data_IF_839908145737
#
_entry.id   IF_839908145737
#
_cell.length_a   1.000
_cell.length_b   1.000
_cell.length_c   1.000
_cell.angle_alpha   90.00
_cell.angle_beta   90.00
_cell.angle_gamma   90.00
#
_symmetry.space_group_name_H-M   'P 1'
#
loop_
_entity.id
_entity.type
_entity.pdbx_description
1 polymer ?
#
# COMPACT_ATOMS: atom_id res chain seq x y z
N UNK A 1 -5.61 3.22 8.37
CA UNK A 1 -5.98 1.89 7.83
C UNK A 1 -5.59 1.99 6.27
N UNK A 2 -5.98 1.07 5.60
CA UNK A 2 -5.59 0.48 4.24
C UNK A 2 -6.27 -0.32 3.18
N UNK A 3 -6.01 -0.02 2.27
CA UNK A 3 -6.81 -0.88 1.04
C UNK A 3 -5.65 -0.98 0.02
N UNK A 4 -5.84 -2.14 -0.29
CA UNK A 4 -4.79 -2.68 -1.58
C UNK A 4 -5.25 -3.91 -2.44
N UNK A 5 -4.84 -3.92 -3.78
CA UNK A 5 -5.26 -4.86 -4.51
C UNK A 5 -4.23 -5.76 -5.49
N UNK A 6 -4.84 -6.45 -5.94
CA UNK A 6 -4.28 -6.87 -7.56
C UNK A 6 -4.75 -7.66 -8.18
N UNK A 7 -4.85 -8.05 -9.09
CA UNK A 7 -5.17 -8.58 -10.51
C UNK A 7 -4.11 -8.91 -11.73
N UNK A 8 -4.15 -10.34 -11.31
CA UNK A 8 -3.31 -10.94 -13.03
C UNK A 8 -4.06 -11.23 -13.78
N UNK A 9 -3.83 -10.50 -14.98
CA UNK A 9 -4.59 -10.44 -16.56
C UNK A 9 -3.26 -10.99 -17.49
N UNK A 10 -3.24 -12.24 -17.74
CA UNK A 10 -2.78 -13.08 -18.37
C UNK A 10 -1.29 -13.33 -17.90
N UNK A 11 -0.95 -12.78 -19.11
CA UNK A 11 0.88 -12.13 -18.49
C UNK A 11 1.82 -10.76 -17.84
N UNK A 12 0.45 -10.16 -17.34
CA UNK A 12 0.66 -8.61 -17.03
C UNK A 12 0.42 -8.86 -15.36
N UNK A 13 0.28 -7.99 -14.30
CA UNK A 13 -0.70 -8.03 -13.50
C UNK A 13 -0.97 -6.31 -13.17
N UNK A 14 -2.05 -6.24 -12.48
CA UNK A 14 -2.23 -4.64 -11.69
C UNK A 14 -1.81 -4.35 -10.38
N UNK A 15 -1.58 -3.51 -10.24
CA UNK A 15 -1.90 -3.23 -8.53
C UNK A 15 -2.52 -2.29 -8.05
N UNK A 16 -2.82 -1.69 -7.63
CA UNK A 16 -3.54 -0.24 -6.83
C UNK A 16 -3.41 -0.22 -5.27
N UNK A 17 -3.28 0.35 -4.54
CA UNK A 17 -3.17 0.58 -3.08
C UNK A 17 -3.50 1.92 -2.99
N UNK A 18 -4.19 2.47 -1.40
CA UNK A 18 -4.63 3.35 -0.88
C UNK A 18 -3.42 2.93 0.41
N UNK A 19 -2.69 4.44 1.06
CA UNK A 19 -1.96 4.12 2.39
C UNK A 19 -2.93 5.35 3.05
N UNK A 20 -3.58 4.74 4.30
CA UNK A 20 -4.19 5.70 4.96
C UNK A 20 -3.71 6.11 6.45
N UNK A 21 -3.23 7.03 6.60
CA UNK A 21 -2.26 7.34 7.46
C UNK A 21 -3.03 8.55 8.88
N UNK A 22 -2.05 8.62 9.92
CA UNK A 22 -2.73 9.50 10.70
C UNK A 22 -2.58 10.89 9.95
N UNK A 23 -3.87 12.19 10.17
CA UNK A 23 -3.98 13.14 8.96
C UNK A 23 -2.57 14.79 9.02
N UNK A 24 -2.71 14.80 8.08
CA UNK A 24 -1.37 15.07 7.70
C UNK A 24 0.14 14.67 7.90
N UNK A 25 -0.26 13.47 7.83
CA UNK A 25 1.25 12.40 7.87
C UNK A 25 1.74 13.08 6.52
N UNK A 26 2.80 13.20 6.48
CA UNK A 26 3.85 14.06 5.08
C UNK A 26 4.18 12.06 4.13
N UNK A 27 3.90 12.11 3.51
CA UNK A 27 4.04 10.38 2.52
C UNK A 27 4.81 11.02 1.13
N UNK A 28 6.11 10.93 1.52
CA UNK A 28 7.02 11.32 0.14
C UNK A 28 7.13 10.54 -1.20
N UNK A 29 7.13 10.67 -2.25
CA UNK A 29 7.26 9.63 -3.37
C UNK A 29 8.23 10.21 -3.86
N UNK A 30 9.62 9.32 -3.49
CA UNK A 30 10.98 9.02 -3.92
C UNK A 30 11.55 8.30 -4.53
N UNK A 31 12.73 8.45 -5.90
CA UNK A 31 13.44 7.65 -6.24
C UNK A 31 14.70 7.18 -5.34
N UNK A 32 15.07 6.03 -4.87
CA UNK A 32 16.28 5.35 -4.99
C UNK A 32 16.81 4.90 -5.66
N UNK A 33 17.94 5.54 -6.12
CA UNK A 33 18.71 4.82 -7.38
C UNK A 33 19.37 3.20 -6.95
N UNK A 34 19.96 2.68 -7.20
CA UNK A 34 20.67 0.83 -7.09
C UNK A 34 22.15 1.45 -5.99
N UNK A 35 21.72 0.92 -5.03
CA UNK A 35 22.76 1.07 -4.31
C UNK A 35 23.92 -0.01 -3.93
N UNK A 36 25.06 0.11 -3.83
CA UNK A 36 26.09 -0.82 -3.54
C UNK A 36 26.76 0.19 -2.42
N UNK A 37 27.07 -0.59 -1.18
CA UNK A 37 27.46 -0.10 -0.26
C UNK A 37 27.76 -1.11 1.40
N UNK A 38 27.68 -0.45 2.62
CA UNK A 38 27.72 -0.62 3.74
C UNK A 38 26.24 -1.66 3.99
N UNK A 39 27.26 -2.82 4.38
CA UNK A 39 25.85 -4.03 4.64
C UNK A 39 25.30 -4.11 5.77
N UNK A 40 25.95 -2.75 6.70
CA UNK A 40 24.52 -2.36 8.28
C UNK A 40 23.49 -1.15 7.79
N UNK A 41 21.91 -1.65 7.77
CA UNK A 41 21.28 -0.34 7.47
C UNK A 41 20.70 -0.41 9.22
N UNK A 42 20.90 1.19 9.48
CA UNK A 42 19.74 1.43 10.53
C UNK A 42 18.34 1.70 9.89
N UNK A 43 17.59 0.77 9.91
CA UNK A 43 15.89 0.81 9.71
C UNK A 43 15.89 1.61 10.92
N UNK A 44 14.43 1.77 10.72
CA UNK A 44 13.24 2.89 11.45
C UNK A 44 13.95 2.90 13.50
N UNK A 45 14.18 1.76 13.76
CA UNK A 45 14.61 1.51 14.99
C UNK A 45 15.24 0.46 15.24
N UNK A 46 15.89 -0.39 14.21
CA UNK A 46 16.69 -1.03 14.31
C UNK A 46 18.25 -1.09 13.67
N UNK A 47 19.41 -1.79 13.91
CA UNK A 47 20.41 -1.62 13.20
C UNK A 47 20.10 -3.15 12.42
N UNK A 48 20.38 -3.21 10.82
CA UNK A 48 20.08 -4.92 10.41
C UNK A 48 21.65 -4.80 9.76
N UNK A 49 21.50 -6.25 9.42
CA UNK A 49 22.38 -6.55 8.10
C UNK A 49 21.24 -6.68 7.24
N UNK A 50 22.11 -6.63 5.89
CA UNK A 50 21.89 -6.13 4.86
C UNK A 50 22.82 -6.55 3.17
N UNK A 51 22.11 -6.98 2.04
CA UNK A 51 23.07 -7.17 1.19
C UNK A 51 23.92 -6.03 0.56
N UNK A 52 25.15 -6.06 0.22
CA UNK A 52 25.55 -4.66 -0.42
C UNK A 52 25.23 -4.17 -1.53
N UNK A 53 24.46 -5.02 -2.49
CA UNK A 53 23.69 -4.39 -3.87
C UNK A 53 22.31 -4.36 -2.91
N UNK A 54 21.79 -3.75 -3.93
CA UNK A 54 20.28 -3.16 -3.87
C UNK A 54 19.80 -2.85 -4.85
N UNK A 55 18.99 -3.04 -5.23
CA UNK A 55 18.02 -2.59 -6.17
C UNK A 55 17.18 -1.16 -6.33
N UNK A 56 16.79 -0.21 -7.86
CA UNK A 56 16.39 0.84 -7.36
C UNK A 56 14.95 0.40 -7.10
N UNK A 57 14.40 1.38 -6.58
CA UNK A 57 12.84 1.71 -6.22
C UNK A 57 12.23 2.89 -6.14
N UNK A 58 11.13 3.19 -6.79
CA UNK A 58 10.32 3.71 -6.56
C UNK A 58 9.51 3.95 -4.70
N UNK A 59 9.20 4.85 -4.08
CA UNK A 59 9.03 4.09 -2.67
C UNK A 59 8.74 5.33 -2.62
N UNK A 60 7.00 5.09 -1.64
CA UNK A 60 5.94 6.19 -1.18
C UNK A 60 6.49 6.11 0.72
N UNK A 61 7.28 7.06 1.10
CA UNK A 61 7.78 7.01 2.45
C UNK A 61 7.10 7.95 3.34
N UNK A 62 6.41 7.23 4.33
CA UNK A 62 6.74 8.58 5.72
C UNK A 62 7.69 8.89 6.15
N UNK A 63 7.21 10.44 5.75
CA UNK A 63 8.62 11.14 6.40
C UNK A 63 9.83 10.83 7.44
N UNK A 64 8.99 10.25 8.43
CA UNK A 64 9.54 10.12 9.73
C UNK A 64 10.40 8.96 9.68
N UNK A 65 10.69 7.69 9.15
CA UNK A 65 10.47 6.34 9.08
C UNK A 65 11.74 6.49 7.72
N UNK A 66 12.48 4.90 8.41
CA UNK A 66 13.44 4.53 7.29
C UNK A 66 12.35 3.60 5.89
N UNK A 67 11.63 3.07 6.60
CA UNK A 67 10.66 2.08 5.47
C UNK A 67 9.51 2.60 4.80
N UNK A 68 9.12 2.01 3.76
CA UNK A 68 8.46 2.47 2.59
C UNK A 68 6.40 1.92 2.97
N UNK A 69 5.32 2.51 2.87
CA UNK A 69 4.19 2.34 2.48
C UNK A 69 4.02 1.41 1.45
N UNK A 70 4.32 1.34 0.47
CA UNK A 70 4.31 0.87 -0.68
C UNK A 70 6.12 1.26 -1.59
N UNK A 71 5.68 0.81 -2.70
CA UNK A 71 6.53 1.21 -3.84
C UNK A 71 6.43 0.18 -5.12
N UNK A 72 7.68 0.09 -6.05
CA UNK A 72 7.38 -0.91 -7.19
C UNK A 72 9.28 -0.05 -7.05
N UNK A 73 9.71 -1.59 -7.79
CA UNK A 73 11.14 -1.58 -8.21
C UNK A 73 11.69 -1.58 -9.29
N UNK A 74 13.03 -1.54 -9.71
CA UNK A 74 13.30 -1.85 -11.11
C UNK A 74 12.93 -3.15 -11.80
N UNK A 75 12.75 -3.90 -11.20
CA UNK A 75 12.83 -5.41 -11.93
C UNK A 75 11.39 -5.77 -11.85
N UNK A 76 10.02 -4.68 -11.43
CA UNK A 76 8.52 -4.74 -11.87
C UNK A 76 8.00 -5.34 -10.27
N UNK A 77 8.66 -5.54 -9.19
CA UNK A 77 8.07 -5.83 -8.16
C UNK A 77 7.17 -4.61 -7.19
N UNK A 78 5.88 -4.80 -7.13
CA UNK A 78 5.32 -4.03 -6.03
C UNK A 78 4.90 -4.56 -4.90
N UNK A 79 4.79 -3.59 -4.03
CA UNK A 79 4.72 -4.46 -2.56
C UNK A 79 3.90 -2.88 -2.08
N UNK A 80 3.10 -3.53 -0.91
CA UNK A 80 2.25 -2.79 -0.36
C UNK A 80 1.63 -3.30 1.30
N UNK A 81 1.42 -2.74 2.11
CA UNK A 81 1.13 -3.40 3.43
C UNK A 81 0.06 -3.08 4.14
N UNK A 82 -0.69 -3.31 5.16
CA UNK A 82 -1.56 -2.99 5.66
C UNK A 82 -1.28 -3.39 7.47
N UNK A 83 -2.04 -2.41 8.44
CA UNK A 83 -1.91 -2.51 9.78
C UNK A 83 -3.31 -3.92 10.14
N UNK A 84 -2.39 -4.93 10.36
CA UNK A 84 -3.50 -6.14 10.84
C UNK A 84 -3.38 -6.33 12.44
N UNK A 85 -4.65 -6.57 13.20
CA UNK A 85 -4.33 -6.60 14.21
C UNK A 85 -4.59 -8.05 15.12
N UNK A 86 -3.19 -8.87 16.06
CA UNK A 86 -3.49 -10.34 15.47
C UNK A 86 -3.06 -9.89 17.48
N UNK A 87 -3.68 -11.34 17.87
CA UNK A 87 -3.17 -11.65 19.54
C UNK A 87 -1.85 -11.86 19.59
N UNK A 88 -0.86 -11.57 18.59
CA UNK A 88 0.39 -11.86 19.02
C UNK A 88 1.20 -10.46 18.78
N UNK A 89 0.48 -9.48 18.79
CA UNK A 89 1.06 -8.32 18.60
C UNK A 89 2.13 -7.67 19.92
N UNK A 90 3.25 -7.60 19.27
CA UNK A 90 4.47 -7.07 20.71
C UNK A 90 3.78 -5.82 21.36
N UNK A 91 3.89 -5.31 22.73
CA UNK A 91 3.45 -4.78 23.27
C UNK A 91 4.86 -3.88 23.57
N UNK A 92 6.15 -4.62 23.71
CA UNK A 92 7.18 -3.95 24.49
C UNK A 92 8.94 -3.82 23.84
N UNK A 93 8.79 -4.59 22.77
CA UNK A 93 9.93 -4.57 21.85
C UNK A 93 10.21 -3.53 20.86
N UNK A 94 11.18 -3.03 20.76
CA UNK A 94 11.38 -2.47 19.16
C UNK A 94 11.82 -3.62 18.08
N UNK A 95 11.40 -3.79 16.63
CA UNK A 95 11.69 -4.71 16.05
C UNK A 95 11.79 -3.77 14.41
N UNK A 96 11.34 -4.46 13.27
CA UNK A 96 11.29 -3.95 12.48
C UNK A 96 9.99 -3.89 11.96
N UNK A 97 9.59 -2.18 11.61
CA UNK A 97 8.17 -2.40 10.98
C UNK A 97 7.88 -3.03 10.46
N UNK A 98 6.61 -3.01 9.56
CA UNK A 98 5.77 -3.84 8.31
C UNK A 98 6.66 -2.44 7.50
N UNK A 99 6.85 -1.06 7.28
CA UNK A 99 7.42 -0.56 6.07
C UNK A 99 8.74 -0.84 5.55
N UNK A 100 9.46 -0.78 7.00
CA UNK A 100 10.67 -1.20 6.64
C UNK A 100 11.00 -2.46 5.96
N UNK A 101 10.29 -3.92 6.23
CA UNK A 101 10.00 -5.31 5.35
C UNK A 101 9.67 -4.60 3.95
N UNK A 102 8.49 -3.89 3.72
CA UNK A 102 8.34 -3.61 2.99
C UNK A 102 9.36 -2.94 1.96
N UNK A 103 10.27 -2.29 2.52
CA UNK A 103 11.26 -1.52 1.68
C UNK A 103 12.51 -2.18 1.57
N UNK A 104 12.72 -3.72 2.41
CA UNK A 104 13.66 -4.39 2.08
C UNK A 104 13.05 -5.39 1.06
N UNK A 105 11.92 -5.81 1.08
CA UNK A 105 11.54 -6.77 -0.13
C UNK A 105 11.68 -5.74 -1.63
N UNK A 106 11.38 -4.60 -1.40
CA UNK A 106 11.61 -3.66 -2.51
C UNK A 106 13.03 -3.59 -3.37
N UNK A 107 14.06 -3.02 -1.96
CA UNK A 107 15.47 -3.17 -2.69
C UNK A 107 15.87 -4.94 -3.22
N UNK A 108 15.46 -5.94 -2.51
CA UNK A 108 16.73 -6.74 -2.60
C UNK A 108 15.95 -7.99 -4.03
N UNK A 109 14.07 -7.97 -3.62
CA UNK A 109 13.51 -8.68 -4.49
C UNK A 109 13.51 -8.74 -5.94
N UNK A 110 13.64 -9.84 -6.98
CA UNK A 110 14.20 -9.79 -8.51
C UNK A 110 12.60 -10.09 -8.90
N UNK A 111 11.53 -10.47 -8.12
CA UNK A 111 10.64 -11.54 -8.47
C UNK A 111 9.61 -11.25 -7.39
N UNK A 112 8.48 -11.59 -7.52
CA UNK A 112 7.43 -11.91 -6.33
C UNK A 112 7.89 -12.68 -4.89
N UNK A 113 8.45 -13.92 -5.20
CA UNK A 113 8.43 -15.08 -5.19
C UNK A 113 9.76 -14.57 -3.96
N UNK A 114 11.01 -13.73 -5.06
CA UNK A 114 12.10 -13.57 -3.93
C UNK A 114 12.02 -12.11 -3.04
N UNK A 115 10.47 -11.79 -3.38
CA UNK A 115 10.49 -10.44 -2.63
C UNK A 115 9.33 -11.22 -1.04
N UNK A 116 8.95 -11.86 -1.30
CA UNK A 116 7.99 -13.02 0.23
C UNK A 116 9.55 -13.67 1.16
N UNK A 117 10.56 -14.59 -0.21
CA UNK A 117 11.47 -15.01 0.74
C UNK A 117 12.26 -14.09 1.81
N UNK A 118 12.83 -12.55 0.95
CA UNK A 118 13.34 -11.66 1.87
C UNK A 118 12.31 -11.00 3.08
N UNK A 119 11.05 -10.75 2.72
CA UNK A 119 10.40 -9.68 4.26
C UNK A 119 10.28 -11.16 4.75
N UNK A 120 9.39 -12.28 4.60
CA UNK A 120 9.72 -13.46 5.55
C UNK A 120 10.99 -13.69 6.67
N UNK A 121 11.80 -14.02 5.81
CA UNK A 121 12.94 -14.26 6.82
C UNK A 121 13.45 -13.18 7.29
N UNK A 122 13.94 -11.36 6.85
CA UNK A 122 13.88 -10.25 7.46
C UNK A 122 12.33 -10.18 9.27
N UNK A 123 11.91 -10.64 8.86
CA UNK A 123 10.51 -11.00 10.24
C UNK A 123 11.24 -12.08 10.82
N UNK A 124 11.41 -13.33 10.26
CA UNK A 124 11.93 -14.78 11.27
C UNK A 124 13.15 -13.73 12.32
N UNK A 125 13.73 -13.18 11.63
CA UNK A 125 15.68 -12.45 12.12
C UNK A 125 15.14 -11.69 13.26
N UNK A 126 14.52 -10.67 13.07
CA UNK A 126 14.40 -9.55 13.69
C UNK A 126 12.85 -9.00 13.82
N UNK A 127 11.68 -9.94 13.83
CA UNK A 127 10.31 -9.64 14.49
C UNK A 127 10.06 -8.25 13.59
N UNK A 128 9.08 -8.17 14.17
CA UNK A 128 8.07 -6.88 13.37
C UNK A 128 7.44 -6.03 14.78
N UNK A 129 7.07 -4.71 14.98
CA UNK A 129 7.12 -4.18 16.10
C UNK A 129 7.49 -3.46 16.47
N UNK A 130 7.06 -2.25 17.40
CA UNK A 130 7.21 -0.86 18.04
C UNK A 130 6.31 0.55 17.44
N UNK A 131 6.75 1.18 17.78
CA UNK A 131 5.72 2.85 17.28
C UNK A 131 5.57 2.96 16.09
N UNK A 132 4.42 2.83 15.27
CA UNK A 132 4.11 2.51 13.85
C UNK A 132 3.42 4.17 13.85
N UNK A 133 3.17 4.32 14.77
CA UNK A 133 2.21 5.96 14.37
C UNK A 133 3.21 7.22 14.38
N UNK A 134 2.50 8.00 13.58
CA UNK A 134 3.27 9.64 13.84
C UNK A 134 2.92 10.20 14.65
N UNK A 135 1.90 10.50 15.34
CA UNK A 135 1.95 11.33 16.59
C UNK A 135 1.55 9.92 17.72
N UNK A 136 0.47 9.15 17.59
CA UNK A 136 0.60 7.91 18.54
C UNK A 136 1.44 7.34 18.50
N UNK A 137 2.45 7.20 19.27
CA UNK A 137 3.46 6.54 19.95
C UNK A 137 3.44 5.28 20.25
N UNK A 138 1.74 5.35 20.61
CA UNK A 138 1.09 3.74 21.19
C UNK A 138 0.56 2.88 20.42
N UNK A 139 0.63 3.35 18.98
CA UNK A 139 0.08 2.80 17.75
C UNK A 139 1.53 1.45 17.85
N UNK A 140 0.88 0.53 17.54
CA UNK A 140 1.34 -1.07 17.55
C UNK A 140 0.84 -2.26 16.71
N UNK A 141 0.93 -2.48 15.75
CA UNK A 141 0.12 -3.80 14.65
C UNK A 141 1.27 -4.56 14.28
N UNK A 142 0.62 -5.71 13.28
CA UNK A 142 1.58 -6.82 12.81
C UNK A 142 0.89 -6.36 11.54
N UNK A 143 1.23 -6.76 10.18
CA UNK A 143 1.21 -6.46 9.06
C UNK A 143 0.60 -7.46 7.94
N UNK A 144 0.06 -6.99 7.01
CA UNK A 144 -0.70 -7.81 6.22
C UNK A 144 0.62 -7.32 5.15
N UNK A 145 0.57 -7.51 3.64
CA UNK A 145 1.70 -7.49 2.71
C UNK A 145 0.79 -8.06 1.30
N UNK A 146 0.60 -7.43 0.11
CA UNK A 146 0.28 -7.63 -0.92
C UNK A 146 1.77 -7.04 -2.06
N UNK A 147 2.36 -8.33 -2.90
CA UNK A 147 3.11 -8.79 -3.62
C UNK A 147 3.01 -9.37 -4.42
N UNK A 148 3.62 -8.60 -5.55
CA UNK A 148 3.01 -9.03 -7.26
C UNK A 148 4.38 -8.03 -8.37
N UNK A 149 4.38 -8.99 -9.27
CA UNK A 149 4.90 -9.18 -10.34
C UNK A 149 3.98 -9.07 -11.48
N UNK A 150 5.01 -9.16 -12.29
CA UNK A 150 4.03 -9.63 -13.83
C UNK A 150 3.11 -10.67 -13.82
N UNK A 151 3.74 -11.86 -13.06
CA UNK A 151 3.42 -13.60 -13.39
C UNK A 151 2.35 -13.72 -12.26
N UNK A 152 2.47 -12.97 -11.18
CA UNK A 152 1.65 -13.11 -10.16
C UNK A 152 2.09 -12.32 -8.47
N UNK A 153 1.91 -13.15 -7.66
CA UNK A 153 2.24 -12.56 -6.16
C UNK A 153 1.77 -13.21 -5.56
N UNK A 154 1.57 -12.88 -3.97
CA UNK A 154 1.55 -13.23 -2.95
C UNK A 154 0.73 -12.29 -1.88
N UNK A 155 -0.40 -12.67 -1.09
CA UNK A 155 -1.02 -12.35 -0.34
C UNK A 155 -0.09 -13.09 0.98
N UNK A 156 0.49 -11.86 2.24
CA UNK A 156 1.32 -12.45 2.87
C UNK A 156 0.55 -11.74 4.22
N UNK A 157 -0.06 -12.59 5.36
CA UNK A 157 -0.49 -12.21 6.42
C UNK A 157 0.19 -12.36 7.46
N UNK A 158 0.53 -11.94 8.50
CA UNK A 158 1.40 -12.00 9.43
C UNK A 158 1.11 -12.12 11.16
N UNK A 159 1.29 -12.19 11.91
CA UNK A 159 0.91 -12.54 13.23
C UNK A 159 2.19 -13.05 14.29
N UNK A 160 2.91 -11.73 14.98
CA UNK A 160 4.13 -11.85 15.85
C UNK A 160 5.24 -12.37 14.57
N UNK A 161 6.06 -13.44 14.34
CA UNK A 161 7.15 -13.56 14.01
C UNK A 161 6.18 -15.08 12.73
N UNK A 162 4.97 -15.35 13.04
CA UNK A 162 4.18 -16.46 12.18
C UNK A 162 4.14 -15.73 11.01
N UNK A 163 4.17 -16.38 9.64
CA UNK A 163 3.19 -15.94 8.42
C UNK A 163 2.46 -17.18 7.76
N UNK A 164 1.21 -16.59 6.59
CA UNK A 164 0.69 -17.41 5.92
C UNK A 164 0.96 -16.66 4.82
N UNK A 165 0.87 -17.26 3.54
CA UNK A 165 0.82 -16.97 2.11
C UNK A 165 0.42 -17.38 1.93
N UNK A 166 -0.89 -16.79 0.46
CA UNK A 166 -1.53 -17.37 -0.55
C UNK A 166 -1.46 -16.80 -2.21
N UNK A 167 -1.21 -17.79 -3.33
CA UNK A 167 -0.37 -17.25 -4.32
C UNK A 167 -1.50 -16.56 -5.14
N UNK A 168 -1.20 -15.25 -5.83
CA UNK A 168 -1.99 -14.64 -7.13
C UNK A 168 -1.62 -15.56 -7.91
N UNK A 169 -2.46 -15.91 -8.51
CA UNK A 169 -1.75 -17.47 -10.10
C UNK A 169 -3.04 -16.91 -11.03
N UNK A 170 -3.06 -17.70 -11.98
CA UNK A 170 -4.15 -17.83 -12.95
C UNK A 170 -5.44 -18.69 -11.95
N UNK A 171 -5.43 -19.22 -11.10
CA UNK A 171 -6.22 -20.27 -10.36
C UNK A 171 -7.46 -19.39 -9.62
N UNK A 172 -6.07 -18.24 -9.46
CA UNK A 172 -7.07 -17.01 -7.86
C UNK A 172 -6.26 -15.91 -8.61
N UNK A 173 -6.62 -15.19 -9.31
CA UNK A 173 -6.19 -13.96 -10.49
C UNK A 173 -6.48 -12.80 -9.97
N UNK A 174 -6.90 -12.74 -8.57
CA UNK A 174 -7.53 -11.47 -7.91
C UNK A 174 -7.44 -11.61 -6.24
N UNK A 175 -6.70 -10.80 -5.38
CA UNK A 175 -6.71 -10.52 -4.37
C UNK A 175 -6.97 -9.42 -3.79
N UNK A 176 -7.46 -9.02 -3.07
CA UNK A 176 -7.87 -7.49 -2.43
C UNK A 176 -7.34 -7.67 -0.83
N UNK A 177 -6.94 -6.60 -0.06
CA UNK A 177 -6.48 -7.10 0.92
C UNK A 177 -6.82 -5.48 2.39
N UNK A 178 -7.33 -5.57 3.12
CA UNK A 178 -7.26 -4.39 3.81
C UNK A 178 -7.28 -4.73 5.31
N UNK A 179 -7.27 -3.78 6.34
CA UNK A 179 -6.53 -3.95 7.89
C UNK A 179 -7.50 -5.35 8.86
N UNK A 180 -7.97 -6.26 8.16
CA UNK A 180 -7.99 -7.89 8.83
C UNK A 180 -7.19 -8.82 7.98
N UNK A 181 -7.01 -9.75 8.48
CA UNK A 181 -6.97 -11.43 8.69
C UNK A 181 -7.48 -11.92 7.64
N UNK A 182 -7.29 -12.43 6.52
CA UNK A 182 -8.04 -13.28 5.33
C UNK A 182 -8.03 -14.54 5.17
N UNK A 183 -6.52 -14.84 5.41
CA UNK A 183 -6.79 -16.24 4.98
C UNK A 183 -7.05 -17.47 5.85
N UNK A 184 -7.54 -18.30 5.55
CA UNK A 184 -7.93 -19.11 6.53
C UNK A 184 -7.14 -20.56 6.49
N UNK A 185 -7.33 -21.56 5.77
CA UNK A 185 -7.19 -22.50 5.72
C UNK A 185 -6.24 -22.89 3.85
N UNK A 186 -6.49 -22.25 3.49
CA UNK A 186 -6.76 -21.90 2.03
C UNK A 186 -4.77 -21.05 1.46
N UNK A 187 -4.13 -20.92 2.64
CA UNK A 187 -3.15 -20.74 2.18
C UNK A 187 -1.82 -21.71 1.53
N UNK A 188 -1.34 -21.09 1.01
CA UNK A 188 -0.07 -22.25 -0.07
C UNK A 188 1.27 -22.51 0.44
N UNK A 189 2.03 -21.38 0.95
CA UNK A 189 3.27 -21.26 2.42
C UNK A 189 2.45 -20.56 3.85
N UNK A 190 3.65 -21.15 4.49
CA UNK A 190 4.01 -20.98 5.76
C UNK A 190 5.05 -20.78 6.75
N UNK A 191 4.94 -20.18 7.65
CA UNK A 191 6.35 -20.88 8.71
C UNK A 191 6.12 -21.88 8.93
N UNK A 192 7.83 -22.76 9.53
CA UNK A 192 7.42 -23.60 9.54
C UNK A 192 7.36 -23.66 11.37
N UNK A 193 7.31 -25.20 11.00
CA UNK A 193 5.99 -25.44 12.51
C UNK A 193 5.20 -24.82 13.11
N UNK A 194 3.91 -23.83 12.31
CA UNK A 194 2.95 -23.46 12.32
C UNK A 194 2.17 -23.68 13.22
N UNK A 195 0.98 -24.79 12.97
CA UNK A 195 0.27 -25.56 13.79
C UNK A 195 0.77 -26.10 14.74
N UNK A 196 1.73 -26.86 15.07
CA UNK A 196 2.37 -27.00 16.36
C UNK A 196 2.49 -25.83 17.66
N UNK A 197 3.12 -25.00 16.79
CA UNK A 197 3.29 -23.80 17.80
C UNK A 197 2.16 -22.73 18.18
N UNK A 198 1.41 -22.70 17.57
CA UNK A 198 -0.09 -22.30 17.30
C UNK A 198 -0.53 -23.15 18.52
N UNK A 199 -0.35 -24.54 18.36
CA UNK A 199 -1.25 -25.43 19.48
C UNK A 199 -0.55 -25.19 21.44
N UNK A 200 0.94 -25.29 20.97
CA UNK A 200 1.91 -25.47 21.87
C UNK A 200 1.32 -23.67 22.95
N UNK A 201 0.68 -23.04 22.13
CA UNK A 201 0.22 -21.58 22.24
C UNK A 201 -1.33 -21.57 22.91
N UNK A 202 -1.67 -22.32 22.76
CA UNK A 202 -3.29 -22.71 22.76
C UNK A 202 -3.94 -21.88 21.66
N UNK A 203 -3.39 -21.39 20.84
CA UNK A 203 -4.28 -20.69 19.83
C UNK A 203 -5.18 -21.54 19.14
N UNK A 204 -4.77 -22.86 19.08
CA UNK A 204 -5.22 -24.33 18.49
C UNK A 204 -5.34 -25.61 19.42
N UNK A 205 -6.31 -26.42 19.30
CA UNK A 205 -6.72 -27.12 19.76
C UNK A 205 -6.37 -28.41 19.16
N UNK A 206 -5.87 -28.08 18.31
CA UNK A 206 -5.48 -29.36 17.50
C UNK A 206 -6.93 -30.28 16.70
N UNK A 207 -7.87 -29.80 16.78
CA UNK A 207 -8.87 -30.49 15.79
C UNK A 207 -9.69 -29.81 14.90
N UNK A 208 -9.13 -30.27 13.36
CA UNK A 208 -10.09 -29.76 12.00
C UNK A 208 -8.44 -29.69 11.52
N UNK A 209 -8.79 -28.76 10.02
CA UNK A 209 -7.63 -28.13 9.83
C UNK A 209 -7.42 -26.61 10.49
N UNK A 210 -6.13 -26.31 10.61
CA UNK A 210 -5.39 -25.03 11.10
C UNK A 210 -5.95 -23.92 10.44
N UNK A 211 -6.07 -23.16 10.74
CA UNK A 211 -6.93 -21.76 10.37
C UNK A 211 -6.70 -20.60 10.68
N UNK A 212 -5.56 -20.32 9.64
CA UNK A 212 -4.70 -18.69 10.30
C UNK A 212 -5.77 -17.59 11.32
N UNK A 213 -6.60 -17.02 10.33
CA UNK A 213 -7.23 -15.91 10.66
C UNK A 213 -8.15 -16.16 12.31
N UNK A 214 -8.60 -18.00 12.39
CA UNK A 214 -9.45 -18.17 13.54
C UNK A 214 -8.35 -18.29 14.69
N UNK A 215 -6.92 -18.65 14.39
CA UNK A 215 -6.62 -18.75 15.14
C UNK A 215 -5.26 -17.55 16.13
N UNK A 216 -5.59 -16.27 15.36
CA UNK A 216 -4.53 -14.80 15.44
C UNK A 216 -6.04 -13.93 15.06
N UNK A 217 -6.42 -13.61 14.59
CA UNK A 217 -7.47 -12.45 14.56
C UNK A 217 -7.88 -11.83 15.95
N UNK A 218 -7.74 -10.51 15.80
CA UNK A 218 -8.71 -9.73 16.79
C UNK A 218 -10.25 -9.42 16.14
N UNK A 219 -11.12 -9.67 16.61
CA UNK A 219 -12.45 -8.93 16.12
C UNK A 219 -12.79 -7.31 16.03
N UNK A 220 -12.15 -6.63 16.91
CA UNK A 220 -13.00 -5.60 17.53
C UNK A 220 -12.33 -4.38 16.49
N UNK A 221 -11.10 -4.74 16.08
CA UNK A 221 -10.48 -3.41 15.33
C UNK A 221 -10.87 -3.58 13.88
N UNK A 222 -10.98 -4.94 13.39
CA UNK A 222 -11.35 -4.72 11.65
C UNK A 222 -12.74 -4.44 11.85
N UNK A 223 -13.86 -4.67 13.06
CA UNK A 223 -15.17 -4.29 12.97
C UNK A 223 -15.28 -2.51 12.67
N UNK A 224 -14.45 -2.17 13.48
CA UNK A 224 -14.19 -0.54 13.71
C UNK A 224 -13.71 0.33 12.59
N UNK A 225 -13.19 -1.00 11.75
CA UNK A 225 -11.63 -0.39 10.47
C UNK A 225 -12.91 -0.34 9.79
N UNK A 226 -13.95 -1.56 9.32
CA UNK A 226 -15.37 -2.09 8.43
C UNK A 226 -14.53 -2.63 7.20
N UNK A 227 -12.63 -3.11 7.46
CA UNK A 227 -12.12 -3.58 6.93
C UNK A 227 -13.01 -4.79 5.70
N UNK A 228 -13.87 -4.87 6.25
CA UNK A 228 -14.21 -6.54 5.20
C UNK A 228 -14.93 -5.89 4.11
N UNK A 229 -16.01 -4.86 4.80
CA UNK A 229 -16.49 -3.97 3.46
C UNK A 229 -15.64 -3.01 2.59
N UNK A 230 -15.11 -2.74 2.87
CA UNK A 230 -13.53 -2.53 1.87
C UNK A 230 -13.05 -3.14 1.13
N UNK A 231 -13.02 -4.27 1.42
CA UNK A 231 -12.01 -5.61 0.91
C UNK A 231 -13.08 -6.23 -0.08
N UNK A 232 -14.24 -6.33 0.24
CA UNK A 232 -15.42 -6.72 -0.67
C UNK A 232 -15.97 -5.93 -1.54
N UNK A 233 -15.75 -4.64 -1.40
CA UNK A 233 -16.08 -3.31 -2.43
C UNK A 233 -14.93 -3.38 -3.90
N UNK A 234 -13.67 -3.36 -3.10
CA UNK A 234 -12.65 -3.74 -4.33
C UNK A 234 -12.99 -4.78 -4.85
N UNK A 235 -12.68 -6.15 -4.74
CA UNK A 235 -13.02 -7.15 -5.14
C UNK A 235 -14.60 -6.99 -6.41
N UNK A 236 -15.42 -6.82 -5.35
CA UNK A 236 -16.55 -6.88 -6.44
C UNK A 236 -16.33 -5.66 -7.28
N UNK A 237 -15.50 -4.48 -7.49
CA UNK A 237 -15.15 -3.13 -8.59
C UNK A 237 -14.23 -3.84 -9.60
N UNK A 238 -13.52 -5.25 -8.74
CA UNK A 238 -12.13 -5.47 -9.86
C UNK A 238 -12.87 -6.35 -10.62
N UNK A 239 -14.30 -7.21 -10.24
CA UNK A 239 -14.92 -8.09 -10.71
C UNK A 239 -16.01 -7.59 -12.02
N UNK A 240 -16.45 -6.09 -11.47
CA UNK A 240 -17.10 -5.27 -13.00
C UNK A 240 -16.13 -4.84 -13.94
N UNK A 241 -14.68 -5.08 -13.69
CA UNK A 241 -13.92 -3.99 -14.72
C UNK A 241 -14.82 -4.33 -16.17
N UNK A 242 -14.71 -2.67 -17.12
CA UNK A 242 -15.21 -2.91 -18.21
C UNK A 242 -14.15 -3.29 -18.89
N UNK A 243 -13.76 -4.76 -19.85
CA UNK A 243 -12.57 -4.90 -20.78
C UNK A 243 -12.64 -4.32 -21.91
N UNK A 244 -13.22 -3.38 -22.13
CA UNK A 244 -13.28 -2.47 -23.63
C UNK A 244 -12.64 -0.79 -23.02
N UNK A 245 -12.45 -1.09 -21.84
CA UNK A 245 -11.78 0.46 -21.36
C UNK A 245 -10.70 0.20 -20.83
N UNK A 246 -9.65 1.17 -20.91
CA UNK A 246 -8.34 1.14 -19.67
C UNK A 246 -8.76 0.94 -18.79
N UNK A 247 -7.53 -0.08 -18.35
CA UNK A 247 -7.72 -0.72 -16.42
C UNK A 247 -7.42 0.55 -16.04
N UNK A 248 -6.19 0.96 -16.03
CA UNK A 248 -5.63 2.21 -15.02
C UNK A 248 -6.60 3.52 -14.56
N UNK A 249 -7.36 3.39 -15.41
CA UNK A 249 -8.52 4.91 -15.03
C UNK A 249 -9.67 4.20 -13.96
N UNK A 250 -9.61 2.92 -14.68
CA UNK A 250 -10.95 2.32 -13.74
C UNK A 250 -10.22 1.98 -12.34
N UNK A 251 -9.04 1.32 -12.23
CA UNK A 251 -8.46 1.05 -10.79
C UNK A 251 -8.59 2.55 -9.76
N UNK A 252 -8.17 3.72 -10.50
CA UNK A 252 -8.22 4.89 -10.20
C UNK A 252 -9.56 5.21 -9.71
N UNK A 253 -10.67 4.94 -10.00
CA UNK A 253 -11.76 4.82 -9.57
C UNK A 253 -12.54 3.99 -8.54
N UNK A 254 -11.53 2.98 -8.47
CA UNK A 254 -11.73 2.14 -7.33
C UNK A 254 -11.13 2.40 -5.80
N UNK A 255 -9.73 3.23 -6.12
CA UNK A 255 -9.07 3.62 -5.41
C UNK A 255 -9.90 5.06 -4.88
N UNK A 256 -11.08 5.65 -5.51
CA UNK A 256 -11.44 7.33 -5.32
C UNK A 256 -12.98 7.03 -4.85
N UNK A 257 -13.30 5.55 -4.28
CA UNK A 257 -14.63 5.11 -3.92
C UNK A 257 -15.20 5.79 -2.85
N UNK A 258 -16.15 6.35 -2.46
CA UNK A 258 -17.07 6.85 -1.32
C UNK A 258 -18.36 5.79 -1.37
N UNK A 259 -18.81 5.47 -0.11
CA UNK A 259 -19.76 4.92 0.18
C UNK A 259 -21.13 5.56 -0.90
N UNK A 260 -21.56 5.69 -1.70
CA UNK A 260 -22.92 6.02 -1.95
C UNK A 260 -23.76 6.79 -1.70
N UNK A 261 -24.63 8.41 -1.44
CA UNK A 261 -25.73 8.49 -0.90
C UNK A 261 -25.50 8.83 0.89
N UNK A 262 -24.43 8.82 1.37
CA UNK A 262 -23.74 10.35 2.22
C UNK A 262 -23.11 11.48 1.78
N UNK A 263 -23.90 12.24 2.66
CA UNK A 263 -23.20 13.88 2.60
C UNK A 263 -21.95 13.54 3.31
N UNK A 264 -20.97 12.82 4.02
CA UNK A 264 -19.87 12.50 4.65
C UNK A 264 -19.39 11.27 4.30
N UNK A 265 -17.84 11.23 4.60
CA UNK A 265 -17.08 10.17 4.68
C UNK A 265 -17.37 8.87 5.41
N UNK A 266 -16.86 7.83 5.49
CA UNK A 266 -16.94 6.97 5.94
C UNK A 266 -15.86 5.79 6.32
N UNK A 267 -15.54 5.02 7.33
CA UNK A 267 -14.71 4.26 7.69
C UNK A 267 -14.43 3.03 5.96
N UNK A 268 -15.50 2.63 5.85
CA UNK A 268 -16.26 1.84 4.91
C UNK A 268 -15.56 2.49 3.55
N UNK A 269 -15.29 3.70 3.37
CA UNK A 269 -14.77 4.28 1.97
C UNK A 269 -13.19 3.50 1.80
N UNK A 270 -13.59 3.79 0.55
CA UNK A 270 -11.80 3.39 -0.29
C UNK A 270 -10.92 4.52 -0.37
N UNK A 271 -11.37 5.69 -0.40
CA UNK A 271 -10.37 6.68 -0.31
C UNK A 271 -11.20 7.55 1.09
N UNK A 272 -10.18 7.35 2.15
CA UNK A 272 -10.43 7.96 3.24
C UNK A 272 -10.26 9.29 3.81
N UNK A 273 -11.32 9.93 4.31
CA UNK A 273 -10.95 11.36 4.96
C UNK A 273 -10.98 11.53 6.87
N UNK A 274 -10.28 12.50 6.68
CA UNK A 274 -10.01 12.52 8.54
C UNK A 274 -11.53 13.57 8.90
N UNK A 275 -11.78 12.89 9.81
CA UNK A 275 -13.17 13.52 10.65
C UNK A 275 -13.18 13.12 12.22
N UNK A 276 -12.42 14.43 12.64
CA UNK A 276 -11.57 13.76 14.29
C UNK A 276 -11.97 12.47 14.79
N UNK A 277 -11.68 12.23 16.16
CA UNK A 277 -11.47 11.11 16.93
C UNK A 277 -11.83 9.64 16.42
N UNK A 278 -13.40 9.82 16.02
CA UNK A 278 -13.51 8.85 15.95
C UNK A 278 -12.92 8.07 14.22
N UNK A 279 -12.18 9.04 13.44
CA UNK A 279 -11.80 9.14 12.04
C UNK A 279 -10.73 9.71 12.15
N UNK A 280 -9.65 9.07 12.73
CA UNK A 280 -8.40 9.96 12.77
C UNK A 280 -7.22 9.98 11.48
N UNK A 281 -8.01 8.41 10.56
CA UNK A 281 -7.19 8.45 9.22
C UNK A 281 -7.37 9.30 8.58
N UNK A 282 -6.58 9.21 7.35
CA UNK A 282 -6.68 9.82 5.95
C UNK A 282 -6.06 8.95 4.90
N UNK A 283 -6.51 8.99 3.68
CA UNK A 283 -5.39 8.42 2.18
C UNK A 283 -4.37 9.44 2.24
N UNK A 284 -3.13 9.32 2.68
CA UNK A 284 -1.92 10.22 2.30
C UNK A 284 -1.16 9.92 0.98
N UNK A 285 -1.88 8.99 0.65
CA UNK A 285 -0.82 8.77 -0.84
C UNK A 285 -1.59 7.23 -1.51
N UNK A 286 -1.88 7.23 -2.82
CA UNK A 286 -2.22 6.47 -3.75
C UNK A 286 -1.46 5.97 -4.83
N UNK A 287 -1.36 4.76 -5.12
CA UNK A 287 -0.63 4.08 -6.16
C UNK A 287 -1.33 2.88 -7.03
N UNK A 288 -1.12 3.11 -8.41
CA UNK A 288 -1.35 2.12 -9.44
C UNK A 288 -0.28 1.65 -9.84
N UNK A 289 -0.10 0.25 -10.11
CA UNK A 289 1.13 -0.07 -11.07
C UNK A 289 0.52 -1.12 -12.60
N UNK A 290 1.05 -0.87 -13.90
CA UNK A 290 0.76 -2.07 -14.81
C UNK A 290 2.15 -2.88 -14.53
N UNK A 291 2.51 -3.79 -13.81
CA UNK A 291 3.33 -5.23 -13.95
C UNK A 291 3.30 -5.75 -15.40
N UNK A 292 4.74 -5.59 -15.93
CA UNK A 292 4.67 -6.24 -17.48
C UNK A 292 6.38 -6.31 -17.72
N UNK A 293 6.46 -8.04 -18.26
CA UNK A 293 7.78 -8.31 -17.95
C UNK A 293 8.57 -8.10 -16.62
N UNK A 294 9.72 -7.50 -16.81
CA UNK A 294 10.61 -6.85 -15.76
C UNK A 294 10.38 -5.65 -15.53
N UNK A 295 9.24 -4.90 -16.51
CA UNK A 295 9.12 -3.55 -15.94
C UNK A 295 7.90 -3.11 -15.83
N UNK A 296 7.46 -1.83 -15.30
CA UNK A 296 6.28 -1.35 -14.48
C UNK A 296 5.80 -0.21 -15.56
N UNK A 297 4.49 0.58 -16.06
CA UNK A 297 3.65 1.31 -15.74
C UNK A 297 3.61 1.34 -14.18
N UNK A 298 4.00 3.08 -13.43
CA UNK A 298 3.63 3.51 -12.17
C UNK A 298 2.94 4.88 -11.81
N UNK A 299 1.40 4.64 -11.44
CA UNK A 299 1.12 6.23 -11.42
C UNK A 299 1.10 6.43 -9.67
N UNK A 300 1.53 7.75 -9.00
CA UNK A 300 1.13 8.34 -7.64
C UNK A 300 0.23 9.52 -7.44
N UNK A 301 -0.01 9.70 -6.41
CA UNK A 301 -0.76 10.75 -6.32
C UNK A 301 -0.17 12.04 -6.15
N UNK A 302 1.27 11.51 -5.11
CA UNK A 302 1.95 12.85 -4.97
C UNK A 302 1.53 13.17 -3.35
N UNK A 303 0.59 13.47 -3.28
CA UNK A 303 -0.60 14.21 -2.22
C UNK A 303 -1.54 13.00 -1.85
N UNK A 304 -2.53 14.03 -0.73
CA UNK A 304 -3.43 13.03 0.16
C UNK A 304 -4.79 13.15 -0.76
N UNK A 305 -5.58 12.25 -0.11
CA UNK A 305 -6.80 12.05 -1.18
C UNK A 305 -7.00 11.68 -2.76
N UNK A 306 -7.40 10.09 -3.10
CA UNK A 306 -7.22 10.37 -4.78
C UNK A 306 -8.17 10.75 -5.25
N UNK A 307 -9.73 10.78 -4.59
CA UNK A 307 -10.68 11.33 -5.08
C UNK A 307 -10.42 13.02 -5.82
N UNK A 308 -9.60 13.61 -4.89
CA UNK A 308 -9.39 15.31 -5.47
C UNK A 308 -7.59 14.94 -6.25
N UNK A 309 -7.34 14.31 -5.90
CA UNK A 309 -5.76 14.07 -6.51
C UNK A 309 -5.25 13.53 -7.77
N UNK A 310 -4.46 14.22 -8.22
CA UNK A 310 -3.81 13.77 -9.82
C UNK A 310 -3.15 12.42 -9.83
N UNK A 311 -3.30 11.21 -10.84
CA UNK A 311 -2.60 10.19 -10.16
C UNK A 311 -1.27 10.63 -11.75
N UNK A 312 -0.83 10.75 -11.18
CA UNK A 312 0.62 11.12 -12.18
C UNK A 312 1.79 10.52 -12.53
N UNK A 313 1.61 10.00 -13.85
CA UNK A 313 2.70 8.77 -14.50
C UNK A 313 4.18 8.99 -13.51
N UNK A 314 5.22 8.28 -13.73
CA UNK A 314 6.24 7.90 -12.60
C UNK A 314 7.03 7.21 -14.13
N UNK A 315 7.95 8.60 -14.99
CA UNK A 315 8.70 8.31 -15.53
C UNK A 315 10.22 7.37 -14.74
N UNK A 316 10.52 6.77 -15.14
CA UNK A 316 12.40 6.31 -14.80
C UNK A 316 13.27 7.21 -14.86
N UNK A 317 14.34 7.14 -13.70
CA UNK A 317 15.59 8.39 -13.47
C UNK A 317 15.15 9.54 -12.89
N UNK A 318 14.78 9.84 -12.13
CA UNK A 318 14.95 10.72 -11.13
C UNK A 318 13.84 12.29 -11.96
N UNK A 319 13.82 12.36 -13.32
CA UNK A 319 13.34 13.73 -13.67
C UNK A 319 11.46 13.46 -13.83
N UNK A 320 10.66 12.90 -13.36
CA UNK A 320 9.71 13.11 -12.86
C UNK A 320 9.21 14.39 -12.02
N UNK A 321 8.21 14.52 -12.22
CA UNK A 321 7.46 15.83 -11.83
C UNK A 321 7.59 16.32 -9.81
N UNK A 322 7.09 14.36 -9.32
CA UNK A 322 7.43 14.38 -8.18
C UNK A 322 8.68 14.94 -7.38
N UNK A 323 9.74 14.49 -8.12
CA UNK A 323 11.37 14.65 -8.10
C UNK A 323 11.16 16.02 -8.00
N UNK A 324 10.98 16.45 -9.28
CA UNK A 324 11.08 18.38 -9.63
C UNK A 324 10.47 19.39 -8.05
N UNK A 325 9.29 18.94 -7.48
CA UNK A 325 8.73 19.20 -6.70
C UNK A 325 8.31 18.62 -5.33
N UNK A 326 9.46 18.44 -4.44
CA UNK A 326 10.39 17.92 -3.18
C UNK A 326 8.97 18.39 -1.96
N UNK A 327 8.55 19.99 -2.24
CA UNK A 327 7.32 20.78 -1.22
C UNK A 327 6.63 20.43 -1.66
N UNK A 328 6.10 19.84 -2.90
CA UNK A 328 4.65 19.29 -3.65
C UNK A 328 3.64 18.86 -2.24
N UNK A 329 4.24 17.75 -1.52
CA UNK A 329 2.97 17.00 -0.55
C UNK A 329 2.65 18.20 1.08
N UNK A 330 3.67 18.85 0.87
CA UNK A 330 3.01 20.04 1.97
C UNK A 330 1.92 21.43 1.49
N UNK A 331 2.29 21.84 -0.20
CA UNK A 331 1.04 23.11 -0.77
C UNK A 331 0.43 22.39 -1.08
N UNK A 332 0.39 20.63 -0.78
CA UNK A 332 -1.11 20.20 -1.21
C UNK A 332 -2.38 20.07 0.09
N UNK A 333 -1.09 19.84 0.72
CA UNK A 333 -2.28 19.96 2.21
C UNK A 333 -2.90 20.96 2.40
N UNK A 334 -2.42 21.96 2.15
CA UNK A 334 -3.23 23.37 2.25
C UNK A 334 -4.81 23.32 1.29
N UNK A 335 -4.30 22.77 0.06
CA UNK A 335 -5.51 22.78 -1.37
C UNK A 335 -6.70 21.88 -0.43
N UNK A 336 -5.97 20.33 -0.28
CA UNK A 336 -6.94 19.36 0.21
C UNK A 336 -7.91 20.07 1.56
N UNK A 337 -7.35 20.71 2.70
CA UNK A 337 -7.74 21.35 3.84
C UNK A 337 -9.15 22.37 2.92
N UNK A 338 -8.75 22.83 1.99
CA UNK A 338 -9.81 24.02 1.38
C UNK A 338 -11.08 23.12 1.17
N UNK A 339 -10.60 22.10 0.22
CA UNK A 339 -11.71 21.09 -0.61
C UNK A 339 -12.23 20.30 0.72
N UNK A 340 -12.27 20.41 1.79
CA UNK A 340 -13.07 19.40 2.66
C UNK A 340 -13.39 20.47 3.61
N UNK A 341 -13.83 22.05 3.32
CA UNK A 341 -14.71 22.86 3.49
C UNK A 341 -15.64 23.37 2.59
N UNK A 342 -14.88 23.32 1.44
CA UNK A 342 -15.62 23.95 0.11
C UNK A 342 -15.75 22.90 -0.72
N UNK A 343 -17.31 22.34 -1.03
CA UNK A 343 -17.54 21.69 -1.64
C UNK A 343 -17.90 21.89 -3.00
N UNK A 344 -17.74 23.43 -3.68
CA UNK A 344 -17.85 23.73 -4.77
C UNK A 344 -16.62 23.77 -5.14
N UNK A 345 -15.51 23.85 -4.50
CA UNK A 345 -13.75 24.20 -4.79
C UNK A 345 -13.70 22.68 -5.28
N UNK A 346 -13.91 21.29 -4.06
CA UNK A 346 -14.28 20.16 -4.33
C UNK A 346 -14.23 19.66 -5.80
N UNK A 347 -15.44 19.75 -6.10
CA UNK A 347 -16.35 19.15 -7.75
C UNK A 347 -15.58 19.95 -8.36
N UNK A 348 -15.07 21.61 -8.68
CA UNK A 348 -14.54 22.14 -9.53
C UNK A 348 -13.16 20.91 -10.06
N UNK A 349 -12.10 21.34 -8.20
CA UNK A 349 -10.73 20.21 -8.76
C UNK A 349 -11.40 18.90 -9.60
N UNK A 350 -12.13 17.88 -8.96
CA UNK A 350 -12.07 16.72 -9.31
C UNK A 350 -12.66 16.35 -10.73
N UNK A 351 -13.50 18.14 -11.32
CA UNK A 351 -13.59 17.70 -12.82
C UNK A 351 -12.15 17.95 -13.68
N UNK A 352 -11.77 19.61 -13.29
CA UNK A 352 -10.36 20.29 -13.97
C UNK A 352 -9.54 18.59 -13.59
N UNK A 353 -9.51 17.60 -12.60
CA UNK A 353 -8.38 16.31 -12.85
C UNK A 353 -8.82 15.45 -14.12
N UNK A 354 -10.34 15.25 -13.66
CA UNK A 354 -10.52 14.27 -14.49
C UNK A 354 -9.80 14.75 -16.63
N UNK A 355 -10.03 16.02 -16.77
CA UNK A 355 -9.89 16.38 -18.33
C UNK A 355 -8.92 16.16 -18.10
N UNK A 356 -7.76 16.67 -16.85
CA UNK A 356 -6.07 16.33 -17.43
C UNK A 356 -5.71 14.95 -17.12
N UNK A 357 -6.17 14.01 -16.55
CA UNK A 357 -6.21 12.55 -16.70
C UNK A 357 -6.34 12.09 -18.06
N UNK A 358 -7.62 12.44 -18.82
CA UNK A 358 -7.74 11.44 -19.92
C UNK A 358 -6.69 11.71 -20.99
N UNK A 359 -5.57 12.59 -20.53
CA UNK A 359 -4.55 12.57 -21.58
C UNK A 359 -3.21 11.95 -20.90
N UNK A 360 -3.16 12.17 -19.16
CA UNK A 360 -2.06 11.63 -18.95
C UNK A 360 -1.73 9.87 -18.89
N UNK A 361 -3.11 9.53 -19.02
CA UNK A 361 -2.90 7.92 -18.73
C UNK A 361 -2.55 7.55 -19.68
N UNK A 362 -2.29 8.03 -20.98
CA UNK A 362 -1.16 7.48 -22.08
C UNK A 362 -0.25 8.30 -22.73
N UNK A 363 0.01 9.62 -21.78
CA UNK A 363 0.99 10.68 -21.81
C UNK A 363 2.59 9.95 -21.83
N UNK A 364 3.52 10.19 -22.92
CA UNK A 364 4.86 9.98 -22.51
C UNK A 364 5.57 11.16 -21.68
N UNK A 365 6.68 10.50 -21.12
CA UNK A 365 7.50 11.78 -20.40
C UNK A 365 7.27 13.00 -20.68
N UNK A 366 7.84 13.64 -21.63
CA UNK A 366 7.70 15.24 -21.75
C UNK A 366 6.39 15.85 -21.95
N UNK A 367 5.55 15.14 -22.34
CA UNK A 367 3.91 15.33 -22.58
C UNK A 367 3.36 15.39 -21.12
N UNK A 368 3.48 14.26 -19.92
CA UNK A 368 3.38 14.11 -18.92
C UNK A 368 3.81 15.17 -17.59
N UNK A 369 5.19 15.81 -18.56
CA UNK A 369 5.77 17.23 -17.47
C UNK A 369 4.60 18.10 -17.81
N UNK A 370 4.56 18.28 -18.70
CA UNK A 370 3.74 19.97 -19.19
C UNK A 370 2.52 19.86 -18.85
N UNK A 371 1.93 18.66 -19.16
CA UNK A 371 0.54 18.27 -18.32
C UNK A 371 0.45 18.54 -16.98
N UNK A 372 1.28 17.96 -16.13
CA UNK A 372 1.62 18.34 -14.67
C UNK A 372 1.84 19.69 -14.38
N UNK A 373 3.01 20.10 -14.94
CA UNK A 373 2.67 21.87 -14.85
C UNK A 373 2.25 22.58 -14.66
N UNK A 374 1.17 22.59 -15.98
CA UNK A 374 -0.14 23.13 -16.22
C UNK A 374 -1.66 23.01 -15.14
N UNK A 375 -1.41 21.61 -14.61
CA UNK A 375 -2.02 21.24 -13.48
C UNK A 375 -1.88 22.34 -12.60
N UNK A 376 -0.66 22.04 -12.42
CA UNK A 376 0.13 22.19 -10.89
C UNK A 376 -0.40 23.78 -10.79
N UNK A 377 -0.52 24.49 -11.50
CA UNK A 377 -0.31 26.06 -11.83
C UNK A 377 -1.29 26.92 -12.01
N UNK A 378 -2.73 26.29 -12.72
CA UNK A 378 -3.78 26.26 -11.91
C UNK A 378 -4.46 26.08 -10.71
N UNK A 379 -4.26 25.03 -10.28
CA UNK A 379 -4.67 24.12 -8.84
C UNK A 379 -3.69 24.77 -7.97
N UNK A 380 -2.27 25.76 -8.02
CA UNK A 380 -2.05 26.26 -6.69
C UNK A 380 -2.59 27.57 -6.55
N UNK A 381 -3.16 27.66 -7.52
CA UNK A 381 -4.39 29.40 -7.12
C UNK A 381 -5.17 29.37 -6.17
N UNK A 382 -5.81 27.95 -6.26
CA UNK A 382 -6.57 27.90 -5.73
C UNK A 382 -6.79 28.13 -4.38
#
# INVERSE_FOLDING_TARGET
MCDTFAMLDEDNCWFGKNSDREAAEPQRVEWHDPWTGDSNQKATYLQIDVPDKRHAAWLSRPDWMWGAEMGVNEHGVAIGNEAVYTRLISRCSSALLGMDLVRLGLEQGRSADDALEVITDYLQRYGQGGPAGFRDKNFRYDNSFLIADANGGWQLETAGQFWVAKKLNQNNPVIAISNDLSIGCDYTLCSDSLPDLARKSGYWNGRGDFNFRKAFATWFMPWAARSVKRRDCNLKALDNLDKRQPVAPQLAQILRQHKAGTKHSSNADVCMHEKGLLRPSQTTQSMICHLSGRGSKTWMTGGSAPCISLFKPLHGEQKNWLGQHPGFWDDWLHIYNKTEVDQNLKVKLQQHNRTVEEQLWEAGESQALALQDDWWRSVSQL
#
